data_IF_358207059694
#
_entry.id   IF_358207059694
#
_cell.length_a   1.000
_cell.length_b   1.000
_cell.length_c   1.000
_cell.angle_alpha   90.00
_cell.angle_beta   90.00
_cell.angle_gamma   90.00
#
_symmetry.space_group_name_H-M   'P 1'
#
loop_
_entity.id
_entity.type
_entity.pdbx_description
1 polymer ?
#
# COMPACT_ATOMS: atom_id res chain seq x y z
N UNK A 1 13.20 -15.31 13.52
CA UNK A 1 13.59 -14.29 12.48
C UNK A 1 12.83 -14.24 11.23
N UNK A 2 12.55 -13.35 10.26
CA UNK A 2 12.18 -13.35 9.46
C UNK A 2 13.32 -12.82 8.19
N UNK A 3 13.03 -13.76 6.97
CA UNK A 3 13.69 -12.85 5.65
C UNK A 3 12.60 -12.03 5.19
N UNK A 4 13.42 -11.59 3.83
CA UNK A 4 12.40 -10.92 2.75
C UNK A 4 13.07 -11.58 1.35
N UNK A 5 11.97 -11.82 0.74
CA UNK A 5 12.51 -12.08 -0.92
C UNK A 5 11.41 -11.89 -1.72
N UNK A 6 11.72 -12.11 -2.85
CA UNK A 6 10.37 -11.65 -4.25
C UNK A 6 9.19 -12.88 -4.05
N UNK A 7 8.42 -12.04 -4.20
CA UNK A 7 6.93 -13.03 -3.84
C UNK A 7 6.55 -13.68 -4.92
N UNK A 8 5.94 -15.31 -5.13
CA UNK A 8 6.01 -15.93 -6.21
C UNK A 8 4.46 -16.44 -6.20
N UNK A 9 3.99 -16.84 -7.24
CA UNK A 9 3.00 -17.33 -7.42
C UNK A 9 2.40 -18.81 -6.37
N UNK A 10 3.52 -19.33 -6.01
CA UNK A 10 2.66 -20.41 -4.78
C UNK A 10 2.71 -20.00 -3.81
N UNK A 11 3.36 -18.44 -3.16
CA UNK A 11 3.05 -18.37 -2.20
C UNK A 11 1.66 -17.91 -1.68
N UNK A 12 0.73 -17.83 -2.96
CA UNK A 12 -0.62 -17.57 -3.32
C UNK A 12 -1.72 -18.67 -2.43
N UNK A 13 -0.93 -20.19 -2.12
CA UNK A 13 -0.92 -20.93 -1.79
C UNK A 13 -1.13 -20.80 -0.18
N UNK A 14 -0.56 -20.01 0.71
CA UNK A 14 0.11 -20.15 2.00
C UNK A 14 -0.78 -18.37 2.47
N UNK A 15 -1.23 -17.69 1.33
CA UNK A 15 -1.40 -16.52 2.50
C UNK A 15 -2.56 -16.03 2.94
N UNK A 16 -3.07 -17.71 3.66
CA UNK A 16 -4.53 -17.52 4.61
C UNK A 16 -4.36 -17.25 5.58
N UNK A 17 -3.19 -17.35 6.52
CA UNK A 17 -2.96 -16.89 7.47
C UNK A 17 -2.63 -15.19 7.27
N UNK A 18 -2.50 -15.44 6.23
CA UNK A 18 -2.07 -13.29 6.58
C UNK A 18 -3.11 -12.71 5.76
N UNK A 19 -4.17 -13.45 5.04
CA UNK A 19 -5.28 -12.42 4.48
C UNK A 19 -6.70 -12.95 5.49
N UNK A 20 -6.06 -13.37 6.22
CA UNK A 20 -7.47 -13.77 7.63
C UNK A 20 -7.83 -12.22 8.30
N UNK A 21 -7.26 -11.17 8.30
CA UNK A 21 -7.86 -10.17 9.15
C UNK A 21 -8.64 -9.24 8.77
N UNK A 22 -9.61 -8.80 9.02
CA UNK A 22 -10.77 -7.78 9.20
C UNK A 22 -10.84 -6.84 8.11
N UNK A 23 -9.13 -6.42 8.15
CA UNK A 23 -8.82 -5.07 7.84
C UNK A 23 -7.77 -5.27 6.78
N UNK A 24 -7.56 -6.40 6.00
CA UNK A 24 -6.93 -6.53 4.90
C UNK A 24 -7.57 -6.99 3.98
N UNK A 25 -7.73 -6.25 3.05
CA UNK A 25 -8.20 -6.22 1.98
C UNK A 25 -7.69 -7.08 0.95
N UNK A 26 -8.68 -8.04 0.70
CA UNK A 26 -8.43 -9.69 0.18
C UNK A 26 -8.93 -9.73 -1.61
N UNK A 27 -8.24 -9.79 -2.29
CA UNK A 27 -9.03 -9.75 -4.11
C UNK A 27 -8.59 -10.97 -4.42
N UNK A 28 -9.25 -11.43 -5.65
CA UNK A 28 -9.33 -12.18 -6.54
C UNK A 28 -7.95 -12.93 -6.99
N UNK A 29 -7.63 -14.23 -7.01
CA UNK A 29 -6.73 -14.96 -8.02
C UNK A 29 -5.76 -13.93 -9.55
N UNK A 30 -6.73 -13.49 -10.05
CA UNK A 30 -6.32 -13.11 -11.50
C UNK A 30 -5.55 -11.86 -10.88
N UNK A 31 -6.15 -10.88 -10.01
CA UNK A 31 -5.67 -9.58 -9.86
C UNK A 31 -4.04 -9.87 -8.91
N UNK A 32 -3.83 -10.53 -8.21
CA UNK A 32 -2.37 -11.18 -7.67
C UNK A 32 -1.42 -11.60 -8.68
N UNK A 33 -1.64 -12.22 -9.59
CA UNK A 33 -1.57 -12.66 -10.92
C UNK A 33 -0.97 -11.62 -11.56
N UNK A 34 -1.48 -10.86 -12.03
CA UNK A 34 -1.86 -9.47 -12.82
C UNK A 34 -0.37 -8.56 -12.26
N UNK A 35 -0.34 -8.39 -11.05
CA UNK A 35 1.20 -7.54 -10.37
C UNK A 35 1.92 -8.22 -10.29
N UNK A 36 1.71 -9.41 -10.01
CA UNK A 36 2.91 -10.47 -10.13
C UNK A 36 3.55 -10.31 -11.66
N UNK A 37 2.37 -9.71 -12.95
CA UNK A 37 2.71 -10.25 -14.06
C UNK A 37 3.86 -8.75 -14.48
N UNK A 38 3.34 -7.81 -14.03
CA UNK A 38 3.41 -6.18 -14.56
C UNK A 38 4.32 -5.64 -13.47
N UNK A 39 4.43 -5.49 -12.16
CA UNK A 39 5.09 -5.16 -11.22
C UNK A 39 6.09 -6.12 -10.44
N UNK A 40 6.71 -7.35 -10.99
CA UNK A 40 7.30 -8.18 -9.80
C UNK A 40 8.10 -8.14 -8.92
N UNK A 41 8.74 -6.48 -8.98
CA UNK A 41 10.16 -5.62 -8.40
C UNK A 41 9.01 -5.16 -6.97
N UNK A 42 7.65 -4.59 -7.26
CA UNK A 42 7.14 -4.26 -5.71
C UNK A 42 6.55 -5.45 -5.32
N UNK A 43 6.16 -6.84 -5.16
CA UNK A 43 5.47 -7.59 -4.85
C UNK A 43 6.69 -8.76 -4.15
N UNK A 44 7.19 -8.41 -2.51
CA UNK A 44 7.50 -8.60 -1.53
C UNK A 44 7.12 -9.65 -0.45
N UNK A 45 7.29 -10.73 -0.29
CA UNK A 45 7.39 -11.91 0.97
C UNK A 45 8.45 -11.88 2.10
N UNK A 46 7.69 -11.93 2.91
CA UNK A 46 8.13 -11.72 4.45
C UNK A 46 7.90 -13.33 5.07
N UNK A 47 8.97 -14.01 5.38
CA UNK A 47 9.40 -15.46 5.70
C UNK A 47 9.93 -16.19 6.79
N UNK A 48 9.15 -16.53 7.59
CA UNK A 48 9.88 -17.65 8.52
C UNK A 48 10.79 -18.08 8.43
N UNK A 49 11.73 -18.66 9.07
CA UNK A 49 12.59 -19.53 9.31
C UNK A 49 12.07 -21.01 8.55
N UNK A 50 10.93 -21.38 9.01
CA UNK A 50 9.89 -22.42 8.51
C UNK A 50 9.08 -22.72 7.53
N UNK A 51 9.55 -21.17 6.50
CA UNK A 51 8.89 -21.32 5.29
C UNK A 51 7.49 -20.58 5.00
N UNK A 52 6.65 -20.59 6.18
CA UNK A 52 5.55 -19.64 6.70
C UNK A 52 5.25 -18.21 6.02
N UNK A 53 4.78 -17.75 5.49
CA UNK A 53 4.60 -16.52 5.00
C UNK A 53 3.91 -15.33 6.22
N UNK A 54 4.77 -14.56 6.12
CA UNK A 54 4.74 -13.75 7.51
C UNK A 54 3.96 -12.37 7.29
N UNK A 55 4.37 -12.18 6.16
CA UNK A 55 3.56 -10.77 5.80
C UNK A 55 4.20 -10.85 3.99
N UNK A 56 3.40 -9.55 3.43
CA UNK A 56 3.85 -8.87 1.99
C UNK A 56 3.61 -7.98 2.36
N UNK A 57 3.94 -6.92 0.97
CA UNK A 57 3.55 -6.29 0.40
C UNK A 57 3.30 -6.30 -1.12
N UNK A 58 2.34 -5.61 -2.06
CA UNK A 58 2.25 -5.55 -3.23
C UNK A 58 1.91 -4.06 -3.40
N UNK A 59 2.75 -3.47 -4.74
CA UNK A 59 2.42 -2.35 -5.35
C UNK A 59 2.69 -1.93 -7.15
N UNK A 60 2.36 -1.12 -7.22
CA UNK A 60 2.24 -0.55 -8.62
C UNK A 60 3.21 1.06 -8.77
N UNK A 61 3.98 1.65 -10.58
CA UNK A 61 4.29 2.51 -10.83
C UNK A 61 2.51 2.88 -11.15
N UNK A 62 2.28 4.25 -10.86
CA UNK A 62 1.21 4.83 -11.99
C UNK A 62 1.97 6.53 -12.19
N UNK A 63 0.32 6.74 -12.86
CA UNK A 63 1.04 8.28 -12.89
C UNK A 63 1.95 8.76 -14.27
N UNK A 64 1.69 10.32 -14.42
CA UNK A 64 3.01 10.55 -15.36
C UNK A 64 3.82 11.75 -15.28
N UNK A 65 4.57 11.96 -15.73
CA UNK A 65 4.76 13.27 -15.35
C UNK A 65 5.86 13.79 -13.80
N UNK A 66 5.14 14.71 -13.38
CA UNK A 66 5.04 14.73 -11.96
C UNK A 66 4.18 14.12 -10.94
N UNK A 67 3.44 13.19 -11.19
CA UNK A 67 2.10 12.46 -10.58
C UNK A 67 3.04 11.19 -10.94
N UNK A 68 3.90 10.93 -11.50
CA UNK A 68 4.42 9.75 -11.46
C UNK A 68 5.14 8.90 -9.71
N UNK A 69 4.12 7.92 -10.21
CA UNK A 69 4.89 7.97 -8.06
C UNK A 69 4.85 6.11 -8.28
N UNK A 70 5.17 5.77 -6.96
CA UNK A 70 4.73 4.13 -6.72
C UNK A 70 3.62 4.00 -5.77
N UNK A 71 2.65 3.06 -5.79
CA UNK A 71 1.50 3.22 -5.12
C UNK A 71 1.78 1.85 -4.15
N UNK A 72 1.09 1.63 -3.13
CA UNK A 72 1.12 0.94 -1.79
C UNK A 72 -0.74 0.19 -2.37
N UNK A 73 -0.30 -1.03 -3.04
CA UNK A 73 -1.96 -1.27 -3.29
C UNK A 73 -2.40 -2.20 -2.24
N UNK A 74 -1.37 -3.15 -0.97
CA UNK A 74 -1.48 -3.85 -0.25
C UNK A 74 -0.23 -3.84 0.47
N UNK A 75 -0.14 -3.93 1.73
CA UNK A 75 0.87 -4.48 2.99
C UNK A 75 0.48 -4.89 4.12
N UNK A 76 0.34 -6.16 4.47
CA UNK A 76 -0.39 -6.91 5.35
C UNK A 76 0.71 -7.70 6.20
N UNK A 77 0.24 -8.27 7.81
CA UNK A 77 1.43 -8.61 8.11
C UNK A 77 0.07 -9.41 8.97
N UNK A 78 0.95 -11.07 9.16
CA UNK A 78 0.42 -11.90 9.67
C UNK A 78 -0.11 -11.91 11.66
N UNK A 79 -1.21 -11.48 12.05
CA UNK A 79 -1.51 -11.20 13.51
C UNK A 79 -0.57 -11.65 14.66
N UNK A 80 0.05 -12.78 14.63
CA UNK A 80 1.14 -13.73 14.94
C UNK A 80 2.39 -12.47 15.09
N UNK A 81 3.18 -12.65 14.13
CA UNK A 81 3.98 -11.54 13.78
C UNK A 81 4.38 -9.96 13.75
N UNK A 82 3.06 -9.55 14.19
CA UNK A 82 3.08 -8.27 14.15
C UNK A 82 3.86 -7.36 15.09
N UNK A 83 4.27 -6.21 15.24
CA UNK A 83 5.01 -5.71 16.12
C UNK A 83 6.32 -5.73 16.35
N UNK A 84 6.56 -6.83 15.30
CA UNK A 84 8.08 -7.01 14.53
C UNK A 84 9.16 -6.38 13.30
N UNK A 85 8.14 -5.05 13.19
CA UNK A 85 8.84 -4.55 12.55
C UNK A 85 8.92 -4.87 10.71
N UNK A 86 8.17 -5.61 10.77
CA UNK A 86 8.05 -6.41 9.25
C UNK A 86 7.32 -5.51 8.12
N UNK A 87 6.24 -4.47 8.79
CA UNK A 87 5.53 -3.58 7.98
C UNK A 87 6.65 -2.50 7.26
N UNK A 88 7.41 -2.04 8.28
CA UNK A 88 8.27 -0.85 8.07
C UNK A 88 9.12 -1.58 6.60
N UNK A 89 10.08 -2.85 7.14
CA UNK A 89 10.70 -3.08 6.26
C UNK A 89 10.07 -3.83 4.94
N UNK A 90 8.67 -3.76 4.84
CA UNK A 90 8.08 -3.92 3.80
C UNK A 90 8.09 -2.57 3.08
N UNK A 91 7.59 -1.30 3.48
CA UNK A 91 7.55 -0.21 2.75
C UNK A 91 8.67 -0.04 2.82
N UNK A 92 10.11 0.26 3.40
CA UNK A 92 11.04 0.81 2.75
C UNK A 92 11.53 -0.21 1.54
N UNK A 93 11.22 -1.54 1.39
CA UNK A 93 11.31 -2.14 -0.41
C UNK A 93 10.83 -1.74 -1.00
N UNK A 94 9.47 -1.28 -1.03
CA UNK A 94 8.82 -0.66 -2.05
C UNK A 94 9.40 0.74 -2.10
N UNK A 95 9.33 1.47 -1.23
CA UNK A 95 9.97 2.98 -1.39
C UNK A 95 11.26 3.13 -1.77
N UNK A 96 12.62 1.77 -1.66
CA UNK A 96 13.71 1.38 -2.80
C UNK A 96 13.35 1.91 -4.11
N UNK A 97 12.17 0.47 -4.26
CA UNK A 97 11.92 0.21 -5.68
C UNK A 97 11.78 1.71 -6.54
N UNK A 98 10.98 2.26 -5.55
CA UNK A 98 10.04 3.49 -6.19
C UNK A 98 11.23 4.72 -6.58
N UNK A 99 12.05 4.58 -5.84
CA UNK A 99 13.01 5.56 -5.87
C UNK A 99 14.27 5.37 -6.72
N UNK A 100 14.86 4.24 -6.29
CA UNK A 100 16.19 3.46 -6.96
C UNK A 100 15.82 2.76 -8.86
N UNK A 101 14.84 2.52 -8.61
CA UNK A 101 14.43 1.81 -9.76
C UNK A 101 13.48 2.61 -10.93
N UNK A 102 12.39 3.37 -10.10
CA UNK A 102 11.31 3.91 -11.18
C UNK A 102 11.74 5.79 -11.41
N UNK A 103 12.40 5.59 -10.74
CA UNK A 103 12.71 7.32 -9.93
C UNK A 103 11.54 8.14 -10.03
N UNK A 104 11.07 7.57 -9.14
CA UNK A 104 8.96 8.38 -9.24
C UNK A 104 9.39 9.76 -8.14
N UNK A 105 8.26 10.54 -8.22
CA UNK A 105 8.46 11.28 -7.06
C UNK A 105 7.97 11.13 -5.71
N UNK A 106 7.01 10.62 -5.40
CA UNK A 106 6.70 10.06 -4.23
C UNK A 106 5.77 8.56 -4.21
N UNK A 107 5.40 8.34 -2.75
CA UNK A 107 4.87 7.50 -2.61
C UNK A 107 3.90 7.56 -2.35
N UNK A 108 2.44 6.82 -2.69
CA UNK A 108 1.03 7.08 -1.62
C UNK A 108 0.59 5.38 -1.51
N UNK A 109 -0.64 5.54 -0.76
CA UNK A 109 -1.14 4.99 -0.12
C UNK A 109 -2.86 5.12 0.59
N UNK A 110 -3.60 4.35 0.09
CA UNK A 110 -5.35 4.56 0.83
C UNK A 110 -5.10 3.80 2.25
N UNK A 111 -5.97 3.99 2.88
CA UNK A 111 -5.75 3.46 4.01
C UNK A 111 -7.16 4.16 4.97
N UNK A 112 -8.38 3.46 5.59
CA UNK A 112 -9.54 3.46 5.75
C UNK A 112 -9.48 4.64 6.55
N UNK A 113 -10.22 5.68 7.32
CA UNK A 113 -10.35 6.30 8.49
C UNK A 113 -10.67 6.08 9.20
N UNK A 114 -10.77 5.11 9.59
CA UNK A 114 -10.90 4.26 11.02
C UNK A 114 -9.94 3.77 11.16
N UNK A 115 -8.92 3.50 10.02
CA UNK A 115 -7.71 2.40 10.96
C UNK A 115 -6.73 3.21 11.48
N UNK A 116 -7.00 3.97 12.46
CA UNK A 116 -5.83 4.89 13.61
C UNK A 116 -4.72 3.85 14.18
N UNK A 117 -4.68 3.12 13.78
CA UNK A 117 -3.33 2.13 13.65
C UNK A 117 -2.39 2.30 12.70
N UNK A 118 -3.19 2.50 11.68
CA UNK A 118 -2.31 2.29 10.27
C UNK A 118 -1.79 3.48 9.71
N UNK A 119 -2.73 4.38 10.26
CA UNK A 119 -2.76 5.94 10.41
C UNK A 119 -1.32 6.63 10.68
N UNK A 120 -1.51 6.03 12.31
CA UNK A 120 -0.23 6.21 13.32
C UNK A 120 1.05 5.97 12.81
N UNK A 121 1.02 4.55 12.23
CA UNK A 121 2.11 3.76 11.65
C UNK A 121 2.94 4.39 10.34
N UNK A 122 1.93 4.75 9.78
CA UNK A 122 2.27 5.67 8.20
C UNK A 122 3.11 6.87 8.67
N UNK A 123 2.15 7.54 9.41
CA UNK A 123 3.13 9.09 9.82
C UNK A 123 4.42 8.90 10.75
N UNK A 124 4.57 7.81 11.55
CA UNK A 124 5.92 7.61 11.88
C UNK A 124 6.81 6.82 10.91
N UNK A 125 6.43 6.48 9.88
CA UNK A 125 7.42 6.21 8.40
C UNK A 125 7.59 7.41 7.74
N UNK A 126 6.44 8.77 7.63
CA UNK A 126 6.95 9.61 7.17
C UNK A 126 5.89 10.24 6.17
N UNK A 127 4.98 9.21 5.59
CA UNK A 127 3.51 9.99 5.28
C UNK A 127 2.74 11.25 5.94
N UNK A 128 2.52 11.37 5.16
CA UNK A 128 1.23 12.57 5.54
C UNK A 128 -0.14 12.63 4.87
N UNK A 129 -1.24 12.59 5.21
CA UNK A 129 -2.44 13.21 4.68
C UNK A 129 -1.83 14.12 3.83
N UNK A 130 -2.46 13.45 2.36
CA UNK A 130 -3.05 14.57 1.22
C UNK A 130 -4.65 14.65 0.56
N UNK A 131 -5.71 13.98 0.65
CA UNK A 131 -6.72 14.10 0.63
C UNK A 131 -7.42 13.16 1.33
N UNK A 132 -8.98 13.56 1.43
CA UNK A 132 -9.72 12.48 2.07
C UNK A 132 -11.02 12.13 0.94
N UNK A 133 -10.57 10.46 0.79
CA UNK A 133 -12.03 10.34 -0.15
C UNK A 133 -13.15 9.56 0.29
N UNK A 134 -14.17 10.35 0.17
CA UNK A 134 -15.44 10.25 0.68
C UNK A 134 -16.02 8.78 -0.23
N UNK A 135 -16.79 7.64 1.35
CA UNK A 135 -17.36 6.50 0.48
C UNK A 135 -16.31 5.84 -0.25
N UNK A 136 -14.84 5.64 -0.08
CA UNK A 136 -13.88 4.74 -1.09
C UNK A 136 -14.28 3.58 -1.03
N UNK A 137 -14.58 2.94 0.42
CA UNK A 137 -14.24 1.67 0.64
C UNK A 137 -15.85 0.95 1.06
N UNK A 138 -16.82 1.25 -0.50
CA UNK A 138 -17.97 0.87 0.07
C UNK A 138 -18.15 0.43 -1.13
N UNK A 139 -18.97 -0.96 -1.41
CA UNK A 139 -19.81 -1.14 -2.86
C UNK A 139 -20.24 -2.99 -2.07
N UNK A 140 -20.87 -2.58 -0.80
CA UNK A 140 -22.16 -3.26 -0.68
C UNK A 140 -23.27 -2.64 -0.69
N UNK A 141 -24.38 -3.00 -1.64
CA UNK A 141 -25.73 -2.60 -2.13
C UNK A 141 -26.39 -2.75 -0.84
N UNK A 142 -26.13 -2.84 0.73
CA UNK A 142 -26.35 -2.40 1.86
C UNK A 142 -26.13 -1.82 2.80
N UNK A 143 -25.00 -0.86 2.10
CA UNK A 143 -24.43 0.01 3.30
C UNK A 143 -24.58 1.51 2.60
N UNK A 144 -25.60 2.15 3.44
CA UNK A 144 -25.95 3.97 3.41
C UNK A 144 -24.35 4.01 3.00
N UNK A 145 -23.10 4.31 1.96
CA UNK A 145 -22.16 5.63 2.47
C UNK A 145 -20.57 4.90 2.33
N UNK A 146 -20.29 3.98 2.52
CA UNK A 146 -19.31 3.57 2.11
C UNK A 146 -17.85 4.08 3.42
N UNK A 147 -17.29 3.68 4.03
CA UNK A 147 -16.09 4.18 4.35
C UNK A 147 -15.19 5.21 3.65
N UNK A 148 -14.56 6.53 4.81
CA UNK A 148 -13.80 7.35 3.53
C UNK A 148 -12.11 6.24 3.85
N UNK A 149 -11.54 7.23 3.32
CA UNK A 149 -10.07 6.83 2.45
C UNK A 149 -8.75 8.18 2.82
N UNK A 150 -7.90 8.07 3.57
CA UNK A 150 -7.24 8.80 3.83
C UNK A 150 -6.05 8.04 2.63
N UNK A 151 -5.71 9.29 1.66
CA UNK A 151 -4.62 9.52 0.80
C UNK A 151 -3.39 9.89 1.04
N UNK A 152 -2.61 9.20 1.44
CA UNK A 152 -1.10 9.29 2.35
C UNK A 152 0.07 9.23 1.33
N UNK A 153 0.51 9.88 1.50
CA UNK A 153 1.64 10.53 0.73
C UNK A 153 2.96 10.60 1.32
N UNK A 154 4.14 10.15 0.70
CA UNK A 154 5.48 10.53 1.46
C UNK A 154 6.67 10.72 -0.08
N UNK A 155 6.98 11.77 0.18
CA UNK A 155 7.99 12.79 -0.80
C UNK A 155 9.37 11.58 -1.29
N UNK A 156 9.76 11.51 -2.85
CA UNK A 156 10.92 10.39 -2.22
C UNK A 156 11.90 11.26 -3.20
N UNK A 157 12.97 11.26 -3.14
CA UNK A 157 14.41 11.61 -3.48
C UNK A 157 14.25 12.63 -4.81
N UNK A 158 13.48 12.54 -5.56
CA UNK A 158 13.21 13.10 -6.78
C UNK A 158 12.11 14.49 -6.56
N UNK A 159 11.25 14.55 -5.40
CA UNK A 159 10.49 15.28 -5.01
C UNK A 159 11.19 16.43 -3.91
N UNK A 160 12.34 17.17 -5.13
CA UNK A 160 13.10 17.60 -3.91
C UNK A 160 12.36 19.03 -3.01
N UNK A 161 11.15 19.43 -3.86
CA UNK A 161 10.69 20.81 -3.23
C UNK A 161 9.25 20.18 -2.40
N UNK A 162 8.98 18.69 -2.28
CA UNK A 162 8.13 18.10 -1.37
C UNK A 162 6.48 18.40 -2.02
N UNK A 163 6.94 19.00 -3.35
CA UNK A 163 5.58 19.40 -3.74
C UNK A 163 4.34 18.32 -3.68
N UNK A 164 4.62 17.19 -4.10
CA UNK A 164 3.67 15.64 -3.98
C UNK A 164 2.95 15.83 -2.58
N UNK A 165 3.17 16.24 -1.41
CA UNK A 165 3.01 15.79 -0.27
C UNK A 165 2.05 17.72 0.13
N UNK A 166 1.84 18.44 -0.72
CA UNK A 166 1.45 19.80 -0.11
C UNK A 166 0.01 18.79 -0.24
N UNK A 167 -0.98 19.41 0.74
CA UNK A 167 -2.54 19.03 0.77
C UNK A 167 -2.90 19.65 -0.71
N UNK A 168 -4.01 18.40 -0.58
CA UNK A 168 -5.02 19.13 -1.86
C UNK A 168 -5.83 20.61 -1.65
N UNK A 169 -5.78 21.30 -2.65
CA UNK A 169 -6.78 22.24 -2.64
C UNK A 169 -7.95 22.23 -1.88
N UNK A 170 -8.55 21.17 -2.60
CA UNK A 170 -9.74 20.45 -1.76
C UNK A 170 -9.64 18.92 -1.74
N UNK A 171 -9.90 18.96 0.15
CA UNK A 171 -9.32 18.47 1.02
C UNK A 171 -9.72 16.89 0.66
N UNK A 172 -11.49 17.11 0.66
CA UNK A 172 -12.50 16.22 0.41
C UNK A 172 -12.82 15.85 -0.56
N UNK A 173 -12.50 14.78 -1.75
CA UNK A 173 -13.07 14.79 -2.87
C UNK A 173 -13.89 13.27 -2.80
N UNK A 174 -14.49 13.15 -3.67
CA UNK A 174 -15.20 11.61 -4.25
C UNK A 174 -14.65 10.97 -5.25
N UNK A 175 -14.81 9.59 -4.92
CA UNK A 175 -13.74 9.01 -5.98
C UNK A 175 -13.56 9.06 -7.36
N UNK A 176 -14.95 9.76 -8.04
CA UNK A 176 -14.77 10.38 -9.50
C UNK A 176 -14.55 11.42 -9.77
N UNK A 177 -13.91 12.20 -8.53
CA UNK A 177 -13.52 13.78 -8.38
C UNK A 177 -11.60 13.30 -8.24
N UNK A 178 -11.36 12.22 -8.68
CA UNK A 178 -9.89 11.94 -8.38
C UNK A 178 -9.42 11.58 -9.59
N UNK A 179 -8.11 11.93 -10.49
CA UNK A 179 -7.40 12.11 -11.57
C UNK A 179 -6.88 10.23 -11.28
N UNK A 180 -7.56 9.29 -11.86
CA UNK A 180 -6.99 7.67 -11.17
C UNK A 180 -5.84 7.96 -12.62
N UNK A 181 -4.36 7.79 -13.05
CA UNK A 181 -3.78 8.05 -13.74
C UNK A 181 -3.01 7.07 -14.30
#
# INVERSE_FOLDING_TARGET
>A
MTSFRPFSSLDLLKYNLVNTDCLTETYGLSFYLSYLAHWPEYFVASETIDGALSGYIMGKSEGEGRLFHGHVTAVTVAPPFRRQNIANKLMEKLERVTEEFHDAYFVDLFVRASNENAIRMYEKMGYGPYRRVIGYYGNNALDDGGEDALDMRKAMRRDTKKRSVIKAKKFEQKPWEIEWH
#
